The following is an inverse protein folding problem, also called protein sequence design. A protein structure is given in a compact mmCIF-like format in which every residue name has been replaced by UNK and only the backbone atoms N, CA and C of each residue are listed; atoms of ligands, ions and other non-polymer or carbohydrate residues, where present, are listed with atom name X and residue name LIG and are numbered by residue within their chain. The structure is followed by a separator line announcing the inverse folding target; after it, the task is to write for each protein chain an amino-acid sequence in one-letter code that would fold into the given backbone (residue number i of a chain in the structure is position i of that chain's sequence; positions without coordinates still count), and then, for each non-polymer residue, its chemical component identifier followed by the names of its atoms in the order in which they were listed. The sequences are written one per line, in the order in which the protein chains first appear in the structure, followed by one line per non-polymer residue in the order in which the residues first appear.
data_IF_951719727114
#
_entry.id   IF_951719727114
#
_cell.length_a   1.000
_cell.length_b   1.000
_cell.length_c   1.000
_cell.angle_alpha   90.00
_cell.angle_beta   90.00
_cell.angle_gamma   90.00
#
_symmetry.space_group_name_H-M   'P 1'
#
loop_
_entity.id
_entity.type
_entity.pdbx_description
1 polymer ?
#
# COMPACT_ATOMS: atom_id res chain seq x y z
N UNK A 1 6.58 -8.36 -9.90
CA UNK A 1 6.75 -8.11 -8.95
C UNK A 1 5.87 -8.83 -7.48
N UNK A 2 6.58 -9.49 -6.68
CA UNK A 2 5.94 -9.97 -5.80
C UNK A 2 5.51 -9.40 -4.96
N UNK A 3 4.18 -8.57 -4.69
CA UNK A 3 3.60 -7.92 -3.78
C UNK A 3 3.38 -8.89 -2.62
N UNK A 4 4.04 -8.75 -1.19
CA UNK A 4 3.67 -9.30 -0.17
C UNK A 4 2.42 -8.07 0.34
N UNK A 5 1.20 -8.86 -0.26
CA UNK A 5 -0.09 -7.60 -0.66
C UNK A 5 0.39 -7.31 0.97
N UNK A 6 0.12 -7.92 2.25
CA UNK A 6 0.18 -7.49 3.55
C UNK A 6 1.66 -7.17 3.86
N UNK A 7 2.14 -6.21 4.77
CA UNK A 7 2.75 -6.02 5.52
C UNK A 7 2.94 -7.30 6.60
N UNK A 8 3.72 -8.24 6.98
CA UNK A 8 3.70 -9.22 7.99
C UNK A 8 3.88 -8.79 9.25
N UNK A 9 3.77 -7.83 9.36
CA UNK A 9 4.31 -6.93 10.97
C UNK A 9 2.47 -5.98 11.34
N UNK A 10 1.90 -7.12 12.02
CA UNK A 10 0.33 -6.35 12.25
C UNK A 10 -0.36 -6.80 13.97
N UNK A 11 -0.78 -5.27 14.19
CA UNK A 11 -1.07 -5.82 15.46
C UNK A 11 -2.39 -6.38 16.24
N UNK A 12 -3.24 -6.26 15.42
CA UNK A 12 -4.54 -6.95 14.97
C UNK A 12 -4.61 -8.76 14.72
N UNK A 13 -3.92 -9.79 15.28
CA UNK A 13 -3.80 -11.00 14.92
C UNK A 13 -4.50 -11.54 13.55
N UNK A 14 -4.19 -10.80 12.28
CA UNK A 14 -4.33 -11.38 11.09
C UNK A 14 -6.08 -10.92 10.34
N UNK A 15 -7.05 -10.25 11.16
CA UNK A 15 -8.06 -9.63 10.32
C UNK A 15 -7.73 -8.09 10.20
N UNK A 16 -6.96 -6.79 11.13
CA UNK A 16 -6.76 -5.69 10.30
C UNK A 16 -4.91 -5.77 10.00
N UNK A 17 -5.45 -5.67 8.15
CA UNK A 17 -4.37 -5.88 7.16
C UNK A 17 -4.12 -4.21 6.83
N UNK A 18 -2.94 -3.93 6.80
CA UNK A 18 -2.04 -3.03 5.95
C UNK A 18 -1.55 -3.69 4.83
N UNK A 19 -1.80 -2.96 3.60
CA UNK A 19 -1.09 -3.01 3.12
C UNK A 19 0.45 -2.19 2.88
N UNK A 20 0.86 -3.41 1.81
CA UNK A 20 2.50 -2.82 1.71
C UNK A 20 3.23 -1.98 1.05
N UNK A 21 4.41 -1.21 0.94
CA UNK A 21 4.45 0.37 0.06
C UNK A 21 4.07 -0.10 -1.32
N UNK A 22 4.39 -0.92 -2.41
CA UNK A 22 4.12 -1.33 -3.61
C UNK A 22 2.67 -2.09 -3.97
N UNK A 23 1.89 -2.14 -2.65
CA UNK A 23 0.63 -2.81 -3.15
C UNK A 23 0.39 -1.77 -4.40
N UNK A 24 -0.71 -2.69 -5.72
CA UNK A 24 -1.30 -1.95 -6.48
C UNK A 24 -3.44 -2.72 -6.79
N UNK A 25 -4.03 -2.13 -5.85
CA UNK A 25 -5.00 -2.30 -5.77
C UNK A 25 -5.86 -2.31 -7.30
N UNK A 26 -6.40 -3.32 -8.48
CA UNK A 26 -6.99 -3.14 -9.57
C UNK A 26 -8.24 -2.38 -9.10
N UNK A 27 -8.19 -1.83 -10.07
CA UNK A 27 -9.50 -0.72 -10.59
C UNK A 27 -9.86 -1.47 -12.11
N UNK A 28 -11.05 -2.29 -11.75
CA UNK A 28 -12.00 -3.24 -12.63
C UNK A 28 -11.44 -2.99 -14.00
N UNK A 29 -11.49 -3.76 -15.30
CA UNK A 29 -11.43 -3.55 -16.52
C UNK A 29 -12.33 -4.12 -17.34
N UNK A 30 -12.87 -3.62 -18.11
CA UNK A 30 -14.19 -4.18 -19.44
C UNK A 30 -13.08 -5.39 -19.87
N UNK A 31 -13.65 -6.41 -20.02
CA UNK A 31 -13.74 -7.63 -20.49
C UNK A 31 -14.16 -8.11 -21.81
N UNK A 32 -14.68 -7.41 -22.40
CA UNK A 32 -14.96 -7.23 -24.02
C UNK A 32 -14.01 -7.36 -24.77
N UNK A 33 -12.87 -6.75 -25.03
CA UNK A 33 -11.92 -6.37 -25.65
C UNK A 33 -10.96 -8.00 -25.35
N UNK A 34 -10.98 -8.95 -24.63
CA UNK A 34 -10.32 -9.78 -24.06
C UNK A 34 -11.17 -10.90 -24.78
N UNK A 35 -12.41 -11.07 -24.81
CA UNK A 35 -13.23 -12.10 -25.30
C UNK A 35 -13.25 -11.50 -26.45
N UNK A 36 -13.36 -11.05 -27.47
CA UNK A 36 -12.97 -10.65 -28.47
C UNK A 36 -11.55 -11.10 -29.31
N UNK A 37 -10.33 -11.06 -28.67
CA UNK A 37 -9.52 -11.58 -28.80
C UNK A 37 -9.67 -12.59 -28.46
N UNK A 38 -9.72 -13.54 -27.69
CA UNK A 38 -10.13 -15.34 -27.52
C UNK A 38 -11.06 -15.31 -28.97
N UNK A 39 -11.81 -14.89 -29.40
CA UNK A 39 -12.66 -15.46 -30.43
C UNK A 39 -12.15 -15.27 -31.75
N UNK A 40 -10.82 -14.41 -31.84
CA UNK A 40 -10.28 -14.15 -32.95
C UNK A 40 -9.29 -15.19 -32.83
N UNK A 41 -8.70 -15.29 -31.86
CA UNK A 41 -7.01 -16.53 -31.67
C UNK A 41 -7.37 -18.11 -31.70
N UNK A 42 -8.98 -17.88 -31.31
CA UNK A 42 -9.17 -19.43 -31.21
C UNK A 42 -9.87 -19.89 -32.35
N UNK A 43 -8.90 -19.94 -33.35
CA UNK A 43 -9.19 -20.80 -34.63
C UNK A 43 -9.77 -22.14 -34.44
N UNK A 44 -10.98 -22.14 -33.54
CA UNK A 44 -11.84 -23.40 -34.26
C UNK A 44 -13.47 -22.83 -34.38
N UNK A 45 -14.26 -22.67 -35.53
CA UNK A 45 -14.80 -22.05 -35.32
C UNK A 45 -16.04 -22.47 -34.55
N UNK A 46 -16.50 -22.02 -33.33
CA UNK A 46 -17.38 -21.76 -32.61
C UNK A 46 -18.19 -20.40 -32.42
N UNK A 47 -18.43 -19.92 -33.16
CA UNK A 47 -19.63 -19.22 -32.98
C UNK A 47 -20.72 -18.96 -32.12
N UNK A 48 -20.75 -18.46 -30.95
CA UNK A 48 -21.42 -17.71 -29.75
C UNK A 48 -21.56 -19.12 -28.57
N UNK A 49 -21.16 -18.38 -27.64
CA UNK A 49 -21.18 -18.69 -26.37
C UNK A 49 -22.77 -19.79 -25.54
N UNK A 50 -23.42 -19.76 -26.31
CA UNK A 50 -24.40 -21.36 -26.37
C UNK A 50 -24.15 -22.39 -27.10
N UNK A 51 -23.20 -22.68 -28.01
CA UNK A 51 -22.62 -23.22 -29.22
C UNK A 51 -21.39 -24.52 -28.12
N UNK A 52 -20.61 -24.04 -27.49
CA UNK A 52 -20.06 -24.52 -26.97
C UNK A 52 -20.03 -25.74 -25.87
N UNK A 53 -21.12 -25.69 -25.65
CA UNK A 53 -21.48 -27.02 -24.64
C UNK A 53 -22.22 -28.19 -25.63
N UNK A 54 -22.32 -27.80 -27.28
CA UNK A 54 -23.29 -28.83 -27.75
C UNK A 54 -22.42 -29.54 -28.55
N UNK A 55 -21.21 -29.13 -29.20
CA UNK A 55 -20.99 -29.86 -29.87
C UNK A 55 -19.25 -29.90 -29.98
N UNK A 56 -19.02 -29.85 -28.78
CA UNK A 56 -17.66 -30.55 -28.38
C UNK A 56 -17.64 -32.22 -27.91
N UNK A 57 -17.18 -32.90 -28.49
CA UNK A 57 -16.84 -33.88 -27.97
C UNK A 57 -16.20 -34.41 -26.60
N UNK A 58 -16.87 -35.33 -25.87
CA UNK A 58 -16.09 -35.15 -24.79
C UNK A 58 -15.04 -35.83 -24.87
N UNK A 59 -14.41 -36.87 -25.82
CA UNK A 59 -13.23 -37.16 -25.50
C UNK A 59 -12.29 -36.38 -26.07
N UNK A 60 -12.45 -35.45 -26.22
CA UNK A 60 -11.56 -33.99 -26.73
C UNK A 60 -11.10 -32.92 -25.24
N UNK A 61 -12.14 -33.09 -24.22
CA UNK A 61 -12.06 -32.35 -23.46
C UNK A 61 -10.79 -32.86 -22.50
N UNK A 62 -10.48 -33.93 -22.00
CA UNK A 62 -9.60 -34.53 -21.36
C UNK A 62 -7.84 -33.99 -21.96
N UNK A 63 -7.89 -33.43 -23.63
CA UNK A 63 -6.29 -33.27 -24.14
C UNK A 63 -6.68 -31.74 -24.12
N UNK A 64 -7.25 -30.96 -24.06
CA UNK A 64 -7.70 -29.77 -24.32
C UNK A 64 -7.33 -28.96 -23.12
N UNK A 65 -6.63 -27.82 -22.95
CA UNK A 65 -7.04 -26.97 -22.04
C UNK A 65 -8.01 -25.88 -22.11
N UNK A 66 -8.96 -25.80 -20.70
CA UNK A 66 -10.28 -25.04 -20.49
C UNK A 66 -9.29 -23.24 -20.07
N UNK A 67 -10.31 -22.73 -20.87
CA UNK A 67 -9.89 -21.33 -20.61
C UNK A 67 -11.41 -20.77 -19.77
N UNK A 68 -11.25 -20.56 -18.84
CA UNK A 68 -11.55 -19.40 -18.29
C UNK A 68 -11.45 -18.01 -18.15
N UNK A 69 -12.53 -17.00 -18.18
CA UNK A 69 -12.52 -15.17 -18.03
C UNK A 69 -13.68 -14.85 -16.96
N UNK A 70 -13.15 -14.03 -15.77
CA UNK A 70 -13.97 -14.23 -14.68
C UNK A 70 -14.67 -15.10 -14.33
N UNK A 71 -14.53 -15.98 -14.16
CA UNK A 71 -14.90 -17.42 -13.91
C UNK A 71 -15.77 -18.30 -14.86
N UNK A 72 -16.27 -17.21 -15.82
CA UNK A 72 -17.07 -18.25 -16.98
C UNK A 72 -15.90 -19.20 -17.90
N UNK A 73 -16.63 -20.01 -17.70
CA UNK A 73 -15.80 -21.38 -19.32
C UNK A 73 -16.32 -20.43 -20.48
N UNK A 74 -15.02 -20.17 -21.41
CA UNK A 74 -15.42 -19.51 -22.35
C UNK A 74 -14.84 -20.31 -23.62
N UNK A 75 -13.98 -21.36 -23.48
CA UNK A 75 -13.59 -22.06 -24.76
C UNK A 75 -12.42 -23.22 -24.04
N UNK A 76 -12.31 -23.76 -25.21
CA UNK A 76 -10.90 -25.08 -25.06
C UNK A 76 -10.03 -24.18 -26.35
N UNK A 77 -8.68 -24.63 -25.64
CA UNK A 77 -7.61 -24.20 -26.74
C UNK A 77 -6.36 -26.01 -26.74
N UNK A 78 -6.54 -25.99 -27.76
CA UNK A 78 -5.01 -27.12 -28.31
C UNK A 78 -3.88 -27.00 -27.86
N UNK A 79 -3.43 -25.58 -28.12
CA UNK A 79 -1.90 -25.24 -27.72
C UNK A 79 -2.14 -23.82 -26.77
N UNK A 80 -2.25 -24.45 -25.35
CA UNK A 80 -1.92 -23.26 -24.24
C UNK A 80 -1.47 -22.05 -24.15
N UNK A 81 0.10 -23.04 -24.39
CA UNK A 81 1.38 -22.59 -24.61
C UNK A 81 1.60 -21.06 -25.61
N UNK A 82 1.04 -20.89 -26.55
CA UNK A 82 1.55 -20.61 -27.57
C UNK A 82 0.20 -19.32 -27.09
N UNK A 83 -0.58 -19.21 -26.86
CA UNK A 83 -1.67 -18.22 -26.24
C UNK A 83 -1.40 -17.42 -24.94
N UNK A 84 -0.68 -18.07 -24.61
CA UNK A 84 -0.15 -17.69 -22.67
C UNK A 84 0.90 -16.54 -23.41
N UNK A 85 1.83 -16.68 -23.89
CA UNK A 85 3.03 -16.23 -24.90
C UNK A 85 2.64 -15.32 -25.16
N UNK A 86 1.58 -15.38 -26.03
CA UNK A 86 0.96 -14.18 -26.97
C UNK A 86 0.51 -13.37 -26.08
N UNK A 87 -0.62 -13.38 -25.33
CA UNK A 87 -1.11 -12.92 -24.17
C UNK A 87 -0.04 -11.72 -23.40
N UNK A 88 1.05 -12.59 -23.10
CA UNK A 88 1.85 -11.78 -21.93
C UNK A 88 2.53 -10.62 -23.19
N UNK A 89 3.33 -11.12 -24.27
CA UNK A 89 3.35 -10.01 -24.83
C UNK A 89 2.78 -9.23 -25.25
N UNK A 90 1.22 -9.10 -25.80
CA UNK A 90 0.49 -7.48 -25.52
C UNK A 90 -0.42 -7.57 -24.65
N UNK A 91 0.37 -7.82 -23.34
CA UNK A 91 0.19 -7.06 -21.98
C UNK A 91 0.96 -6.14 -21.27
N UNK A 92 2.67 -6.69 -22.53
CA UNK A 92 4.05 -6.34 -21.96
C UNK A 92 4.45 -5.07 -23.04
N UNK A 93 3.78 -4.90 -24.39
CA UNK A 93 3.72 -3.96 -25.15
C UNK A 93 2.16 -3.69 -25.41
N UNK A 94 2.34 -2.14 -24.44
CA UNK A 94 1.17 -1.39 -24.48
C UNK A 94 0.21 -0.92 -25.70
N UNK A 95 -0.31 -1.89 -26.05
CA UNK A 95 -1.34 -2.27 -27.54
C UNK A 95 -0.74 -1.56 -28.66
N UNK A 96 0.89 -2.39 -28.92
CA UNK A 96 0.84 -2.06 -30.45
C UNK A 96 0.96 -3.12 -31.18
N UNK A 97 0.06 -4.08 -31.55
CA UNK A 97 0.20 -5.23 -32.81
C UNK A 97 -1.18 -4.80 -33.23
N UNK A 98 -1.44 -4.29 -34.90
CA UNK A 98 -2.25 -4.70 -35.38
C UNK A 98 -1.21 -4.84 -36.95
N UNK A 99 -1.25 -6.06 -37.72
CA UNK A 99 -0.76 -6.44 -38.75
C UNK A 99 -0.86 -5.50 -39.93
N UNK A 100 -2.39 -4.48 -40.03
CA UNK A 100 -2.91 -4.32 -41.11
C UNK A 100 -3.32 -2.82 -41.36
N UNK A 101 -2.71 -2.01 -40.38
CA UNK A 101 -2.44 -0.52 -40.84
C UNK A 101 -3.70 0.33 -41.05
N UNK A 102 -4.57 0.17 -40.22
CA UNK A 102 -5.44 1.22 -39.79
C UNK A 102 -6.53 1.18 -38.84
N UNK A 103 -5.94 2.00 -37.28
CA UNK A 103 -6.51 2.46 -36.42
C UNK A 103 -5.93 4.18 -36.57
N UNK A 104 -7.24 4.63 -36.88
CA UNK A 104 -7.33 6.15 -36.44
C UNK A 104 -7.39 6.60 -34.89
N UNK A 105 -6.38 7.00 -34.72
CA UNK A 105 -5.89 7.33 -33.54
C UNK A 105 -7.50 7.95 -32.58
N UNK A 106 -7.45 7.13 -31.65
CA UNK A 106 -7.74 7.89 -30.28
C UNK A 106 -7.79 6.81 -29.54
N UNK A 107 -6.55 6.55 -29.29
CA UNK A 107 -6.15 5.86 -27.94
C UNK A 107 -6.85 6.22 -27.12
N UNK A 108 -6.60 5.26 -25.50
CA UNK A 108 -6.97 5.84 -24.60
C UNK A 108 -6.39 6.61 -23.60
N UNK A 109 -5.93 7.75 -23.91
CA UNK A 109 -5.79 9.03 -22.96
C UNK A 109 -6.38 9.06 -21.62
N UNK A 110 -6.00 8.48 -20.38
CA UNK A 110 -6.38 8.99 -19.06
C UNK A 110 -6.37 10.38 -19.25
N UNK A 111 -7.79 10.77 -19.17
CA UNK A 111 -8.02 11.98 -18.97
C UNK A 111 -7.21 13.22 -17.98
N UNK A 112 -6.62 12.10 -16.69
CA UNK A 112 -6.44 12.98 -15.68
C UNK A 112 -4.46 13.12 -15.87
N UNK A 113 -4.46 13.31 -16.78
CA UNK A 113 -2.56 13.52 -17.61
C UNK A 113 -2.28 15.01 -17.14
N UNK A 114 -2.48 15.27 -16.17
CA UNK A 114 -2.29 16.79 -15.66
C UNK A 114 -0.95 16.59 -14.97
N UNK A 115 0.46 17.08 -15.75
CA UNK A 115 1.61 18.04 -16.06
C UNK A 115 2.56 17.15 -14.59
N UNK A 116 2.96 16.23 -15.34
CA UNK A 116 4.72 15.81 -15.28
C UNK A 116 5.64 16.54 -16.04
N UNK A 117 6.65 16.95 -15.58
CA UNK A 117 7.66 17.58 -16.50
C UNK A 117 8.72 16.46 -17.38
N UNK A 118 8.99 17.21 -18.97
CA UNK A 118 9.15 15.64 -19.50
C UNK A 118 10.66 15.59 -18.98
N UNK A 119 11.02 15.62 -18.44
CA UNK A 119 12.47 15.17 -18.41
C UNK A 119 12.73 14.18 -17.33
N UNK A 120 13.00 13.08 -18.08
CA UNK A 120 12.83 11.40 -16.97
C UNK A 120 11.83 10.72 -17.09
N UNK A 121 12.65 9.31 -17.53
CA UNK A 121 10.87 8.52 -18.26
C UNK A 121 10.42 7.87 -16.43
N UNK A 122 9.13 8.22 -16.79
CA UNK A 122 8.52 8.09 -15.66
C UNK A 122 8.10 6.46 -15.28
N UNK A 123 7.43 6.17 -14.25
CA UNK A 123 7.27 4.84 -13.83
C UNK A 123 6.13 4.25 -15.00
N UNK A 124 5.46 5.00 -15.49
CA UNK A 124 4.71 4.60 -16.83
C UNK A 124 5.30 4.22 -17.71
N UNK A 125 6.14 4.76 -18.46
CA UNK A 125 7.23 4.50 -19.30
C UNK A 125 8.00 2.99 -18.99
N UNK A 126 8.36 2.63 -17.91
CA UNK A 126 9.16 1.51 -17.96
C UNK A 126 8.27 0.42 -17.35
N UNK A 127 6.71 0.67 -17.29
CA UNK A 127 5.78 -0.25 -17.51
C UNK A 127 5.10 -0.71 -19.07
N UNK A 128 4.93 1.09 -19.81
CA UNK A 128 5.19 0.92 -20.90
C UNK A 128 6.06 -0.01 -22.21
N UNK A 129 7.37 -0.03 -21.75
CA UNK A 129 8.70 -0.39 -22.54
C UNK A 129 8.47 -2.26 -22.06
N UNK A 130 7.52 -2.66 -21.04
CA UNK A 130 7.77 -3.96 -20.65
C UNK A 130 9.15 -4.74 -19.75
N UNK A 131 9.40 -3.34 -18.64
CA UNK A 131 10.57 -3.54 -18.29
C UNK A 131 9.85 -4.03 -16.65
N UNK A 132 9.07 -3.32 -16.43
CA UNK A 132 8.27 -4.22 -14.89
C UNK A 132 6.94 -4.36 -15.15
N UNK A 133 6.47 -5.40 -14.67
CA UNK A 133 5.03 -5.79 -14.55
C UNK A 133 4.61 -6.29 -13.48
N UNK A 134 3.23 -6.31 -13.46
CA UNK A 134 1.79 -6.17 -11.99
C UNK A 134 2.09 -7.82 -12.28
N UNK A 135 2.53 -8.47 -11.08
CA UNK A 135 1.96 -9.73 -10.46
C UNK A 135 0.64 -9.56 -9.82
N UNK A 136 -0.19 -10.64 -9.83
CA UNK A 136 -1.51 -10.63 -9.26
C UNK A 136 -1.23 -12.21 -8.50
N UNK A 137 -1.89 -12.31 -6.88
CA UNK A 137 -1.69 -13.23 -6.01
C UNK A 137 -1.77 -15.08 -7.25
N UNK A 138 -2.69 -14.89 -8.43
CA UNK A 138 -3.08 -16.16 -8.75
C UNK A 138 -2.31 -16.37 -10.35
N UNK A 139 -1.25 -15.17 -10.69
CA UNK A 139 0.06 -15.36 -11.24
C UNK A 139 1.70 -15.94 -10.76
N UNK A 140 1.26 -15.36 -9.39
CA UNK A 140 2.16 -15.67 -8.49
C UNK A 140 3.08 -17.11 -8.27
N UNK A 141 1.72 -17.93 -8.50
CA UNK A 141 1.91 -19.05 -8.38
C UNK A 141 2.87 -20.26 -9.73
N UNK A 142 2.26 -19.41 -10.51
CA UNK A 142 2.81 -19.86 -11.85
C UNK A 142 4.33 -19.09 -12.36
N UNK A 143 4.94 -18.38 -11.41
CA UNK A 143 6.27 -17.75 -11.78
C UNK A 143 7.11 -17.51 -10.70
N UNK A 144 8.37 -17.71 -11.23
CA UNK A 144 9.47 -18.01 -9.90
C UNK A 144 10.21 -16.99 -10.39
N UNK A 145 10.47 -15.78 -8.75
CA UNK A 145 11.16 -14.76 -8.54
C UNK A 145 12.28 -14.48 -7.75
N UNK A 146 12.60 -14.09 -8.39
CA UNK A 146 14.28 -14.01 -7.26
C UNK A 146 14.52 -13.19 -6.58
N UNK A 147 14.63 -12.79 -5.31
CA UNK A 147 14.84 -12.27 -4.42
C UNK A 147 15.88 -10.77 -4.50
N UNK A 148 16.82 -11.14 -5.23
CA UNK A 148 17.99 -10.00 -5.48
C UNK A 148 18.78 -10.38 -6.78
N UNK A 149 19.41 -9.72 -7.41
CA UNK A 149 19.49 -9.35 -8.55
C UNK A 149 21.14 -10.21 -8.67
N UNK A 150 21.92 -10.65 -7.47
CA UNK A 150 22.96 -11.60 -7.41
C UNK A 150 21.88 -12.78 -7.67
N UNK A 151 21.47 -13.45 -7.22
CA UNK A 151 20.87 -14.60 -7.34
C UNK A 151 20.73 -14.74 -9.20
N UNK A 152 20.01 -13.88 -9.88
CA UNK A 152 19.90 -13.72 -11.15
C UNK A 152 21.20 -13.91 -11.44
N UNK A 153 22.39 -13.18 -11.14
CA UNK A 153 23.84 -13.50 -11.95
C UNK A 153 24.58 -14.84 -11.48
N UNK A 154 24.29 -15.33 -10.07
CA UNK A 154 24.68 -16.68 -10.05
C UNK A 154 24.39 -17.57 -10.44
N UNK A 155 22.82 -17.60 -11.06
CA UNK A 155 22.75 -18.32 -11.81
C UNK A 155 22.90 -18.18 -13.06
N UNK A 156 23.00 -17.44 -13.87
CA UNK A 156 23.34 -17.14 -14.66
C UNK A 156 25.32 -17.57 -14.89
N UNK A 157 25.89 -17.28 -14.44
CA UNK A 157 27.61 -17.81 -13.97
C UNK A 157 28.06 -19.15 -13.39
N UNK A 158 27.07 -19.58 -12.92
CA UNK A 158 27.33 -20.98 -12.00
C UNK A 158 25.75 -21.98 -11.99
N UNK A 159 25.04 -22.53 -13.26
CA UNK A 159 24.05 -22.99 -13.60
C UNK A 159 23.82 -24.53 -11.82
N UNK A 160 25.11 -25.20 -12.34
CA UNK A 160 24.94 -26.31 -11.32
C UNK A 160 25.21 -25.64 -9.95
N UNK A 161 25.46 -24.37 -9.08
CA UNK A 161 25.39 -23.74 -7.70
C UNK A 161 24.14 -22.86 -7.58
N UNK A 162 23.41 -22.86 -8.72
CA UNK A 162 22.40 -21.66 -8.15
C UNK A 162 20.62 -23.20 -8.10
N UNK A 163 20.15 -21.88 -6.94
CA UNK A 163 18.36 -22.71 -6.95
C UNK A 163 18.18 -22.52 -7.76
N UNK A 164 17.87 -22.05 -8.63
CA UNK A 164 16.89 -22.38 -10.14
C UNK A 164 17.47 -21.40 -11.50
N UNK A 165 17.76 -22.12 -12.40
CA UNK A 165 17.77 -21.84 -13.81
C UNK A 165 16.72 -20.96 -14.69
N UNK A 166 15.72 -21.10 -13.77
CA UNK A 166 14.52 -20.29 -14.87
C UNK A 166 13.32 -19.59 -13.92
N UNK A 167 14.12 -18.64 -13.56
CA UNK A 167 13.49 -17.34 -12.87
C UNK A 167 12.72 -16.56 -13.77
N UNK A 168 11.78 -16.07 -13.82
CA UNK A 168 10.83 -15.29 -14.30
C UNK A 168 10.92 -14.13 -14.22
N UNK A 169 10.91 -13.49 -12.78
CA UNK A 169 10.81 -12.02 -12.50
C UNK A 169 12.01 -11.98 -11.36
N UNK A 170 12.41 -10.92 -11.13
CA UNK A 170 12.97 -10.53 -9.88
C UNK A 170 12.15 -9.21 -9.17
N UNK A 171 12.88 -9.30 -7.72
CA UNK A 171 12.64 -8.09 -6.77
C UNK A 171 12.69 -6.42 -7.10
N UNK A 172 12.61 -5.75 -7.07
CA UNK A 172 13.05 -4.48 -7.20
C UNK A 172 13.71 -4.32 -5.94
N UNK A 173 13.15 -4.26 -4.86
CA UNK A 173 14.12 -4.73 -3.43
C UNK A 173 12.68 -4.91 -2.17
N UNK A 174 13.76 -6.35 -1.46
CA UNK A 174 12.95 -6.81 -0.84
C UNK A 174 12.34 -5.81 0.16
N UNK A 175 12.57 -5.09 0.83
CA UNK A 175 12.41 -4.08 1.67
C UNK A 175 10.87 -3.29 1.11
N UNK A 176 10.31 -3.20 0.38
CA UNK A 176 8.85 -3.06 -0.41
C UNK A 176 7.85 -3.66 0.41
N UNK A 177 8.31 -4.80 1.05
CA UNK A 177 7.00 -6.06 1.65
C UNK A 177 6.19 -5.16 2.81
N UNK A 178 7.29 -4.14 3.64
CA UNK A 178 6.92 -3.55 4.55
C UNK A 178 5.81 -2.56 4.07
N UNK A 179 5.04 -2.65 5.45
CA UNK A 179 4.31 -1.10 5.31
C UNK A 179 4.52 0.03 5.93
N UNK A 180 3.84 1.30 5.88
CA UNK A 180 4.10 2.08 6.17
C UNK A 180 4.46 2.42 8.08
N UNK A 181 4.18 1.91 8.56
CA UNK A 181 4.63 1.58 9.82
C UNK A 181 5.55 0.86 10.28
N UNK A 182 6.05 -0.59 9.24
CA UNK A 182 7.50 -1.24 9.74
C UNK A 182 7.89 -0.66 8.84
N UNK A 183 8.26 0.19 7.79
CA UNK A 183 9.29 0.53 7.15
C UNK A 183 9.89 1.71 7.37
N UNK A 184 9.56 2.34 9.24
CA UNK A 184 10.24 3.31 9.86
C UNK A 184 10.85 2.48 11.14
N UNK A 185 11.39 1.64 11.40
CA UNK A 185 11.87 0.60 12.45
C UNK A 185 12.81 0.70 11.45
N UNK A 186 13.94 1.17 11.80
CA UNK A 186 15.71 0.86 11.68
C UNK A 186 16.38 -0.54 12.26
N UNK A 187 16.58 -1.24 11.10
CA UNK A 187 16.93 -3.01 10.79
C UNK A 187 16.18 -3.73 12.11
N UNK A 188 14.86 -3.86 11.11
CA UNK A 188 13.60 -4.68 11.12
C UNK A 188 13.96 -6.12 11.08
N UNK A 189 15.38 -6.23 10.06
CA UNK A 189 15.45 -7.76 10.13
C UNK A 189 16.76 -8.05 11.14
N UNK A 190 17.25 -7.31 11.99
CA UNK A 190 17.86 -7.60 13.05
C UNK A 190 17.29 -7.46 14.71
N UNK A 191 16.32 -7.42 14.42
CA UNK A 191 15.18 -7.59 15.40
C UNK A 191 14.06 -9.04 15.69
N UNK A 192 13.49 -9.22 16.73
CA UNK A 192 12.78 -10.24 17.01
C UNK A 192 11.25 -10.41 16.24
N UNK A 193 10.90 -10.69 15.64
CA UNK A 193 9.62 -10.44 14.45
C UNK A 193 8.24 -10.01 15.67
N UNK A 194 8.37 -10.34 17.10
CA UNK A 194 7.31 -9.65 17.70
C UNK A 194 7.60 -8.24 18.22
N UNK A 195 8.67 -7.87 18.16
CA UNK A 195 9.37 -6.89 18.26
C UNK A 195 8.59 -5.54 17.54
N UNK A 196 8.84 -6.12 16.19
CA UNK A 196 8.47 -5.42 15.03
C UNK A 196 7.03 -4.89 14.88
N UNK A 197 6.53 -5.92 15.58
CA UNK A 197 4.67 -5.52 15.65
C UNK A 197 4.71 -4.69 16.39
N UNK A 198 5.26 -4.85 17.99
CA UNK A 198 4.93 -3.64 18.72
C UNK A 198 5.23 -2.44 18.34
N UNK A 199 6.09 -2.26 17.41
CA UNK A 199 6.36 -1.23 17.07
C UNK A 199 5.93 -0.50 16.10
N UNK A 200 5.39 -1.70 15.18
CA UNK A 200 4.55 -0.75 14.24
C UNK A 200 3.25 -0.30 14.99
N UNK A 201 2.54 -1.04 15.61
CA UNK A 201 0.90 -0.69 16.92
C UNK A 201 1.84 0.80 17.48
N UNK A 202 2.59 0.69 18.28
CA UNK A 202 3.08 2.22 19.10
C UNK A 202 3.33 3.33 18.99
N UNK A 203 3.77 2.89 16.98
CA UNK A 203 4.65 4.57 16.15
C UNK A 203 2.99 5.12 15.94
N UNK A 204 1.50 4.87 16.19
CA UNK A 204 0.75 5.24 15.85
C UNK A 204 0.28 6.28 17.07
N UNK A 205 0.73 5.68 17.97
CA UNK A 205 0.62 6.32 19.24
C UNK A 205 1.58 7.49 19.52
N UNK A 206 2.41 8.00 18.83
CA UNK A 206 3.81 8.47 18.71
C UNK A 206 3.29 10.50 18.61
N UNK A 207 3.89 11.15 18.93
CA UNK A 207 3.66 12.63 19.08
C UNK A 207 4.63 13.09 18.62
N UNK A 208 4.05 13.91 17.33
CA UNK A 208 4.98 14.72 16.08
C UNK A 208 3.98 15.71 15.80
N UNK A 209 4.65 16.48 14.45
CA UNK A 209 3.49 17.33 13.42
C UNK A 209 3.12 16.37 12.33
N UNK A 210 1.64 15.97 13.10
CA UNK A 210 0.55 15.82 12.00
C UNK A 210 0.18 15.97 10.49
N UNK A 211 0.41 17.32 10.59
CA UNK A 211 -0.43 18.20 9.44
C UNK A 211 0.77 19.57 9.89
N UNK A 212 0.97 20.11 8.87
CA UNK A 212 1.61 21.63 8.90
C UNK A 212 0.69 22.87 9.19
N UNK A 213 -0.72 22.30 8.87
CA UNK A 213 -2.24 23.42 9.08
C UNK A 213 -2.43 23.57 10.30
N UNK A 214 -2.10 22.85 11.38
CA UNK A 214 -2.83 22.21 12.18
C UNK A 214 -3.00 23.75 13.43
N UNK A 215 -2.74 24.63 13.13
CA UNK A 215 -2.74 26.06 13.78
C UNK A 215 -4.24 26.22 13.17
N UNK A 216 -4.65 26.28 11.70
CA UNK A 216 -5.83 26.64 11.05
C UNK A 216 -7.05 25.59 11.42
N UNK A 217 -6.85 24.47 12.11
CA UNK A 217 -7.40 23.29 12.16
C UNK A 217 -8.72 23.28 13.43
N UNK A 218 -10.04 22.87 13.49
CA UNK A 218 -10.50 22.57 14.75
C UNK A 218 -10.77 21.30 14.97
N UNK A 219 -9.61 20.72 14.91
CA UNK A 219 -9.76 18.29 15.57
C UNK A 219 -9.96 18.80 17.31
N UNK A 220 -10.92 17.91 17.44
CA UNK A 220 -11.21 17.47 18.59
C UNK A 220 -10.46 17.23 19.79
N UNK A 221 -9.30 16.48 19.34
CA UNK A 221 -7.96 16.24 20.05
C UNK A 221 -6.71 16.70 19.25
N UNK A 222 -5.53 17.32 19.54
CA UNK A 222 -4.66 17.70 18.93
C UNK A 222 -3.45 17.38 19.90
N UNK A 223 -2.19 16.57 19.76
CA UNK A 223 -1.11 16.33 20.40
C UNK A 223 0.50 17.07 19.45
N UNK A 224 0.79 18.22 19.64
CA UNK A 224 1.82 18.84 18.82
C UNK A 224 3.35 18.54 19.69
N UNK A 225 4.22 18.26 18.68
CA UNK A 225 5.68 18.27 19.71
C UNK A 225 6.44 19.52 19.54
N UNK A 226 6.59 20.47 20.87
CA UNK A 226 7.53 21.62 20.53
C UNK A 226 8.49 21.64 19.47
N UNK A 227 10.09 20.58 19.66
CA UNK A 227 10.31 20.63 19.12
C UNK A 227 10.86 18.84 18.67
N UNK A 228 10.26 18.80 17.31
CA UNK A 228 10.65 17.73 16.52
C UNK A 228 12.04 17.17 16.09
N UNK A 229 12.80 16.48 16.13
CA UNK A 229 13.86 16.29 15.18
C UNK A 229 13.71 14.92 14.33
N UNK A 230 14.58 14.81 13.09
CA UNK A 230 14.88 14.22 12.06
C UNK A 230 15.44 12.87 13.23
N UNK A 231 15.62 11.91 12.68
CA UNK A 231 15.45 10.72 13.37
C UNK A 231 17.46 10.82 12.87
N UNK A 232 18.30 10.03 13.50
CA UNK A 232 19.59 9.99 13.01
C UNK A 232 19.95 8.22 12.54
N UNK A 233 18.81 7.63 12.78
CA UNK A 233 18.92 7.02 11.69
C UNK A 233 18.22 6.50 10.94
N UNK A 234 17.70 6.69 9.08
CA UNK A 234 16.88 6.55 8.49
C UNK A 234 16.97 5.54 7.70
N UNK A 235 16.20 4.70 7.46
CA UNK A 235 15.64 4.12 6.44
C UNK A 235 15.48 4.90 4.78
N UNK A 236 15.43 4.15 4.02
CA UNK A 236 15.26 4.73 2.70
C UNK A 236 13.69 4.83 1.98
N UNK A 237 12.93 4.41 2.66
CA UNK A 237 11.13 4.52 2.69
C UNK A 237 10.83 5.84 3.68
N UNK A 238 11.61 6.06 4.75
CA UNK A 238 11.33 7.38 5.29
C UNK A 238 11.20 8.58 4.57
N UNK A 239 12.31 8.65 3.31
CA UNK A 239 12.29 9.81 2.39
C UNK A 239 10.72 9.61 1.61
N UNK A 240 10.70 8.84 1.11
CA UNK A 240 9.25 8.28 0.13
C UNK A 240 8.34 8.96 0.82
N UNK A 241 8.53 8.55 2.51
CA UNK A 241 7.29 8.83 3.34
C UNK A 241 6.90 10.37 3.86
N UNK A 242 7.83 11.23 3.74
CA UNK A 242 8.04 12.33 3.93
C UNK A 242 8.26 12.42 5.30
N UNK A 243 8.75 11.66 6.08
CA UNK A 243 8.56 11.40 7.90
C UNK A 243 10.36 12.25 8.39
N UNK A 244 10.62 12.40 7.35
CA UNK A 244 12.15 13.62 7.44
C UNK A 244 11.35 14.76 7.62
N UNK A 245 10.93 15.23 7.12
CA UNK A 245 9.67 16.43 6.69
C UNK A 245 8.90 16.84 8.44
N UNK A 246 8.30 15.71 8.52
CA UNK A 246 7.36 15.63 9.67
C UNK A 246 7.44 14.78 10.48
N UNK A 247 8.63 14.71 11.28
CA UNK A 247 9.33 13.67 12.81
C UNK A 247 8.23 14.26 13.70
N UNK A 248 8.25 12.23 14.15
CA UNK A 248 7.47 11.86 15.45
C UNK A 248 8.55 11.84 16.58
N UNK A 249 9.05 12.50 17.11
CA UNK A 249 9.91 11.91 18.11
C UNK A 249 10.98 13.51 18.23
N UNK A 250 12.07 13.05 19.31
CA UNK A 250 13.40 13.45 19.46
C UNK A 250 14.06 12.55 19.92
N UNK A 251 15.61 13.21 19.43
CA UNK A 251 16.92 12.73 19.79
C UNK A 251 17.14 12.65 20.86
N UNK A 252 17.33 11.07 21.84
CA UNK A 252 17.96 11.18 23.20
C UNK A 252 19.19 10.63 23.07
N UNK A 253 19.47 11.48 23.83
CA UNK A 253 21.34 10.50 24.80
C UNK A 253 21.04 9.47 26.23
N UNK A 254 21.20 8.53 25.51
CA UNK A 254 20.67 6.98 26.48
C UNK A 254 21.89 6.34 26.54
N UNK A 255 22.00 6.23 28.38
CA UNK A 255 22.83 5.34 29.00
C UNK A 255 21.99 4.47 29.41
N UNK A 256 22.52 3.02 29.10
CA UNK A 256 22.23 1.93 29.71
C UNK A 256 23.18 1.05 30.95
N UNK A 257 22.61 1.51 31.97
CA UNK A 257 23.29 1.02 33.67
C UNK A 257 22.49 0.89 34.12
N UNK A 258 22.63 0.09 35.01
CA UNK A 258 21.94 0.25 36.20
C UNK A 258 22.29 1.02 37.16
N UNK A 259 21.53 2.03 37.62
CA UNK A 259 21.67 3.52 38.60
C UNK A 259 20.40 3.50 39.58
N UNK A 260 20.43 3.77 41.10
CA UNK A 260 19.67 3.67 41.69
C UNK A 260 18.51 2.70 41.85
N UNK A 261 18.46 2.22 41.16
CA UNK A 261 17.31 1.21 41.36
C UNK A 261 15.78 1.58 41.42
N UNK A 262 15.87 3.09 40.09
CA UNK A 262 14.32 3.49 40.18
C UNK A 262 14.37 3.28 38.62
N UNK A 263 15.71 2.18 38.06
CA UNK A 263 15.13 2.06 36.46
C UNK A 263 14.86 0.76 36.39
N UNK A 264 14.33 -0.27 37.22
CA UNK A 264 14.27 -1.24 37.33
C UNK A 264 12.38 -1.61 36.47
N UNK A 265 12.37 -2.76 35.95
CA UNK A 265 10.74 -3.14 35.31
C UNK A 265 10.30 -2.28 34.54
N UNK A 266 10.88 -2.12 33.34
CA UNK A 266 10.70 -1.18 32.31
C UNK A 266 10.56 0.61 32.91
N UNK A 267 11.04 0.87 33.49
CA UNK A 267 11.03 2.35 34.06
C UNK A 267 12.50 2.93 33.78
N UNK A 268 12.06 4.23 33.20
CA UNK A 268 13.79 4.85 32.95
C UNK A 268 13.70 6.13 33.21
N UNK A 269 15.18 6.85 34.55
CA UNK A 269 15.24 7.66 34.66
C UNK A 269 15.68 8.82 33.72
N UNK A 270 14.94 10.08 33.74
CA UNK A 270 15.18 11.18 32.83
C UNK A 270 15.69 12.61 33.98
N UNK A 271 16.77 12.83 32.76
CA UNK A 271 17.69 14.22 33.50
C UNK A 271 16.65 15.58 33.61
N UNK A 272 16.47 15.90 35.10
CA UNK A 272 15.43 17.45 34.67
C UNK A 272 15.64 18.18 34.59
N UNK A 273 17.38 18.70 33.84
CA UNK A 273 17.89 19.95 33.69
C UNK A 273 17.57 19.90 32.14
N UNK A 274 17.60 18.40 31.46
CA UNK A 274 17.03 18.02 29.85
C UNK A 274 15.64 18.75 29.48
N UNK A 275 14.83 18.45 30.90
CA UNK A 275 13.48 18.70 30.69
C UNK A 275 13.17 19.68 30.77
N UNK A 276 13.68 20.94 31.98
CA UNK A 276 13.28 22.46 32.03
C UNK A 276 13.93 23.03 30.83
N UNK A 277 14.56 22.17 29.83
CA UNK A 277 15.17 23.06 28.55
C UNK A 277 14.46 22.59 27.32
N UNK A 278 13.44 21.90 28.03
CA UNK A 278 12.19 21.76 26.68
C UNK A 278 12.25 20.57 26.16
N UNK A 279 13.14 19.31 26.84
CA UNK A 279 13.26 18.19 25.90
C UNK A 279 11.31 17.41 26.33
N UNK A 280 11.18 16.91 25.12
CA UNK A 280 9.69 16.29 24.63
C UNK A 280 8.73 17.16 25.21
N UNK A 281 8.77 18.44 25.27
CA UNK A 281 7.15 19.33 26.04
C UNK A 281 6.49 19.24 24.57
N UNK A 282 5.23 19.28 24.53
CA UNK A 282 3.75 18.66 23.71
C UNK A 282 2.99 20.37 23.63
N UNK A 283 2.31 20.81 23.19
CA UNK A 283 1.13 21.11 23.04
C UNK A 283 0.14 20.24 23.54
N UNK A 284 -0.83 20.65 23.84
CA UNK A 284 -1.94 19.68 23.77
C UNK A 284 -3.31 20.70 23.25
N UNK A 285 -4.47 20.84 22.57
CA UNK A 285 -5.37 21.53 21.65
C UNK A 285 -6.35 20.50 21.82
N UNK A 286 -7.54 21.13 22.19
CA UNK A 286 -8.84 20.42 22.83
C UNK A 286 -10.40 21.60 22.34
N UNK A 287 -10.69 21.43 21.14
CA UNK A 287 -11.77 21.83 21.08
C UNK A 287 -12.86 20.96 21.03
N UNK A 288 -14.42 21.99 21.41
CA UNK A 288 -15.20 21.92 21.91
C UNK A 288 -16.24 22.79 21.10
N UNK A 289 -17.83 21.60 20.21
CA UNK A 289 -18.44 22.13 19.47
C UNK A 289 -19.81 21.88 20.90
N UNK A 290 -20.53 22.92 20.14
CA UNK A 290 -22.16 23.21 20.59
C UNK A 290 -23.11 23.72 19.90
N UNK A 291 -23.91 23.13 19.80
CA UNK A 291 -24.92 23.99 18.48
C UNK A 291 -26.28 24.20 19.56
N UNK A 292 -27.07 25.44 18.89
CA UNK A 292 -28.38 26.21 19.53
C UNK A 292 -29.67 25.09 18.62
N UNK A 293 -30.32 24.06 19.70
CA UNK A 293 -31.14 22.65 19.48
C UNK A 293 -32.54 24.09 19.41
N UNK A 294 -33.58 24.15 17.96
CA UNK A 294 -34.65 24.13 18.25
C UNK A 294 -35.76 23.09 18.43
N UNK A 295 -36.05 23.18 20.22
CA UNK A 295 -37.06 21.93 20.40
C UNK A 295 -38.72 22.62 20.43
N UNK A 296 -38.90 21.71 18.89
CA UNK A 296 -40.12 22.22 18.67
C UNK A 296 -41.03 23.51 18.00
N UNK A 297 -41.34 23.98 17.60
CA UNK A 297 -42.11 25.45 17.54
C UNK A 297 -41.86 26.43 18.25
N UNK A 298 -41.46 26.18 19.12
CA UNK A 298 -41.31 27.37 20.93
C UNK A 298 -40.77 27.78 21.50
N UNK A 299 -39.25 26.43 21.37
CA UNK A 299 -38.02 26.27 22.13
C UNK A 299 -36.92 26.68 21.31
N UNK A 300 -36.01 28.10 21.83
CA UNK A 300 -34.42 27.93 20.90
C UNK A 300 -33.99 28.30 22.00
N UNK A 301 -32.98 27.31 22.25
CA UNK A 301 -31.54 27.32 22.67
C UNK A 301 -31.05 29.00 22.15
N UNK A 302 -30.25 29.64 23.07
CA UNK A 302 -29.49 30.74 22.66
C UNK A 302 -28.54 31.23 23.38
N UNK A 303 -27.59 31.31 23.38
CA UNK A 303 -25.77 31.43 23.63
C UNK A 303 -25.66 32.17 24.63
N UNK A 304 -25.96 32.47 25.86
CA UNK A 304 -25.70 33.80 26.41
C UNK A 304 -25.03 33.62 27.70
N UNK A 305 -24.84 34.28 28.73
CA UNK A 305 -24.29 34.59 29.51
C UNK A 305 -25.48 33.92 30.66
N UNK A 306 -25.98 32.94 31.32
CA UNK A 306 -26.66 32.73 32.00
C UNK A 306 -27.42 33.95 33.64
N UNK A 307 -28.56 34.32 33.78
CA UNK A 307 -28.83 35.10 35.04
C UNK A 307 -29.46 34.27 35.91
N UNK A 308 -29.29 34.80 37.48
CA UNK A 308 -30.04 33.54 38.53
C UNK A 308 -31.22 33.38 38.31
N UNK A 309 -31.82 34.85 37.72
CA UNK A 309 -33.39 35.16 37.87
C UNK A 309 -34.07 34.77 36.64
N UNK A 310 -33.92 34.62 35.74
CA UNK A 310 -34.35 34.15 34.28
C UNK A 310 -34.08 32.57 33.89
N UNK A 311 -33.56 32.19 34.37
CA UNK A 311 -33.07 30.64 33.98
C UNK A 311 -32.99 29.53 35.12
N UNK A 312 -33.09 28.64 34.88
CA UNK A 312 -32.97 27.36 35.45
C UNK A 312 -32.19 26.40 35.30
N UNK A 313 -31.23 26.30 36.40
CA UNK A 313 -29.67 25.37 35.66
C UNK A 313 -30.82 23.69 36.26
N UNK A 314 -30.77 23.00 34.39
CA UNK A 314 -30.86 21.70 34.41
C UNK A 314 -30.20 20.98 34.09
N UNK A 315 -28.44 21.20 34.30
CA UNK A 315 -27.47 20.60 33.73
C UNK A 315 -25.86 21.78 34.15
N UNK A 316 -24.59 21.10 34.90
CA UNK A 316 -23.53 22.02 34.52
C UNK A 316 -23.11 20.89 33.65
N UNK A 317 -22.50 21.33 32.53
CA UNK A 317 -21.22 21.01 31.37
C UNK A 317 -20.11 21.41 31.90
N UNK A 318 -19.43 20.89 33.06
CA UNK A 318 -18.16 21.38 33.24
C UNK A 318 -16.79 21.00 31.78
N UNK A 319 -16.10 22.25 31.19
CA UNK A 319 -15.65 21.80 30.76
C UNK A 319 -14.19 21.95 30.63
#
# INVERSE_FOLDING_TARGET
MLVGIFCMVLQACGLVKNLALMVYITVGSAANPILEFLEEWSTENFEVIPKILREISPAVIPQATKIFVNGCWVGIHRNPEFLVKTLRQLRRQTIEVFPNGKWNGHGFRNPNRVLESAEEGGWHELVEKGYIEYVDTEEEETTMISVTINDLVQARLKPEEAYSETYTHCEIHPSLILGVCASIIPFPDHNQSPRNTYQSAMGKQAMGIYVTNYQLRMDTLAYVLYYPQKPLVTTRAMEHLHFRQLPAGSNAIVAIACYSGYNQEDCHNMNQSSIDRGFSRSLFFRSYRDEEKKMGTLVKEDFGRPNRENTMVSGVKLF
#
